data_IF_497243487736
#
_entry.id   IF_497243487736
#
_cell.length_a   1.000
_cell.length_b   1.000
_cell.length_c   1.000
_cell.angle_alpha   90.00
_cell.angle_beta   90.00
_cell.angle_gamma   90.00
#
_symmetry.space_group_name_H-M   'P 1'
#
loop_
_entity.id
_entity.type
_entity.pdbx_description
1 polymer ?
#
# COMPACT_ATOMS: atom_id res chain seq x y z
N UNK A 1 -7.48 -26.52 90.73
CA UNK A 1 -8.54 -27.20 91.10
C UNK A 1 -8.28 -28.11 89.40
N UNK A 2 -7.89 -29.29 89.50
CA UNK A 2 -8.09 -30.62 89.80
C UNK A 2 -8.73 -31.27 88.61
N UNK A 3 -8.02 -31.85 87.80
CA UNK A 3 -8.73 -33.48 87.62
C UNK A 3 -9.63 -33.18 86.26
N UNK A 4 -9.87 -34.46 85.71
CA UNK A 4 -8.93 -36.12 85.04
C UNK A 4 -9.16 -36.29 83.97
N UNK A 5 -8.49 -36.92 83.46
CA UNK A 5 -8.14 -37.74 82.01
C UNK A 5 -9.60 -38.84 82.31
N UNK A 6 -9.56 -39.07 80.60
CA UNK A 6 -10.38 -40.34 80.35
C UNK A 6 -10.04 -40.62 79.01
N UNK A 7 -9.50 -41.85 78.65
CA UNK A 7 -8.83 -42.26 77.28
C UNK A 7 -10.22 -43.11 77.23
N UNK A 8 -10.72 -43.30 75.81
CA UNK A 8 -11.47 -44.39 75.49
C UNK A 8 -11.25 -44.58 73.65
N UNK A 9 -10.20 -45.47 73.41
CA UNK A 9 -9.67 -46.47 72.33
C UNK A 9 -11.10 -47.28 71.80
N UNK A 10 -11.45 -46.39 70.77
CA UNK A 10 -11.93 -47.08 69.49
C UNK A 10 -11.40 -47.32 68.28
N UNK A 11 -11.12 -48.45 68.02
CA UNK A 11 -10.96 -49.28 66.67
C UNK A 11 -11.26 -48.95 65.41
N UNK A 12 -10.29 -48.41 64.31
CA UNK A 12 -10.15 -47.85 63.56
C UNK A 12 -10.80 -48.85 62.33
N UNK A 13 -11.47 -48.74 61.50
CA UNK A 13 -11.99 -49.15 60.56
C UNK A 13 -11.58 -48.56 58.98
N UNK A 14 -10.65 -48.91 58.17
CA UNK A 14 -9.74 -48.67 57.29
C UNK A 14 -10.75 -49.22 56.23
N UNK A 15 -11.25 -48.48 55.57
CA UNK A 15 -12.49 -48.73 54.29
C UNK A 15 -11.46 -47.73 53.59
N UNK A 16 -10.28 -48.17 52.83
CA UNK A 16 -9.70 -48.01 51.67
C UNK A 16 -10.54 -47.70 50.02
N UNK A 17 -10.94 -46.50 50.50
CA UNK A 17 -11.40 -45.85 48.90
C UNK A 17 -10.68 -45.76 47.73
N UNK A 18 -10.19 -47.11 46.94
CA UNK A 18 -9.46 -46.76 45.31
C UNK A 18 -9.98 -45.77 44.81
N UNK A 19 -9.46 -44.65 44.44
CA UNK A 19 -10.55 -43.88 43.80
C UNK A 19 -9.28 -44.44 42.24
N UNK A 20 -9.48 -45.03 41.67
CA UNK A 20 -9.15 -45.46 39.85
C UNK A 20 -9.60 -43.88 39.10
N UNK A 21 -8.40 -43.23 38.69
CA UNK A 21 -8.46 -42.24 37.86
C UNK A 21 -8.52 -42.94 36.54
N UNK A 22 -9.30 -42.97 35.94
CA UNK A 22 -9.64 -43.58 34.16
C UNK A 22 -8.80 -42.28 33.69
N UNK A 23 -7.36 -42.28 33.62
CA UNK A 23 -6.62 -41.79 32.91
C UNK A 23 -6.92 -42.36 31.11
N UNK A 24 -8.33 -41.64 30.67
CA UNK A 24 -7.68 -42.08 29.53
C UNK A 24 -6.87 -41.83 29.01
N UNK A 25 -6.17 -42.16 27.42
CA UNK A 25 -5.33 -42.26 27.11
C UNK A 25 -5.41 -40.87 25.97
N UNK A 26 -4.86 -39.86 25.57
CA UNK A 26 -4.87 -39.25 24.81
C UNK A 26 -4.67 -40.03 23.55
N UNK A 27 -5.43 -40.23 22.56
CA UNK A 27 -5.52 -40.33 21.67
C UNK A 27 -4.36 -39.43 20.97
N UNK A 28 -2.99 -39.76 21.13
CA UNK A 28 -1.84 -38.60 19.78
C UNK A 28 -1.99 -39.68 18.68
N UNK A 29 -2.78 -39.01 17.94
CA UNK A 29 -2.39 -39.57 16.46
C UNK A 29 -0.89 -40.19 16.27
N UNK A 30 -0.48 -41.77 16.15
CA UNK A 30 0.85 -41.93 15.87
C UNK A 30 1.23 -41.72 14.51
N UNK A 31 2.67 -41.09 14.39
CA UNK A 31 2.78 -40.68 13.40
C UNK A 31 3.14 -41.99 11.94
N UNK A 32 2.82 -41.74 10.68
CA UNK A 32 2.41 -42.52 10.00
C UNK A 32 3.53 -43.11 10.02
N UNK A 33 3.53 -44.74 9.53
CA UNK A 33 4.73 -45.21 9.22
C UNK A 33 5.69 -45.43 8.01
N UNK A 34 6.42 -45.39 7.70
CA UNK A 34 7.24 -44.85 6.10
C UNK A 34 6.64 -45.91 5.18
N UNK A 35 5.79 -46.52 4.92
CA UNK A 35 5.24 -47.60 4.19
C UNK A 35 3.93 -46.54 3.91
N UNK A 36 3.06 -46.00 4.84
CA UNK A 36 1.99 -45.34 4.82
C UNK A 36 2.60 -44.08 4.42
N UNK A 37 3.61 -43.06 4.47
CA UNK A 37 4.24 -42.04 3.99
C UNK A 37 4.51 -41.89 2.51
N UNK A 38 5.20 -43.43 1.98
CA UNK A 38 5.33 -43.47 0.92
C UNK A 38 4.21 -43.84 -0.53
N UNK A 39 3.07 -44.18 0.12
CA UNK A 39 1.77 -44.25 -0.37
C UNK A 39 0.87 -43.11 -0.15
N UNK A 40 1.01 -42.20 0.47
CA UNK A 40 0.21 -41.01 0.80
C UNK A 40 1.09 -39.83 -0.44
N UNK A 41 2.21 -40.09 -0.62
CA UNK A 41 3.18 -39.37 -1.57
C UNK A 41 3.02 -39.90 -3.04
N UNK A 42 2.56 -41.66 -3.32
CA UNK A 42 2.31 -41.82 -4.68
C UNK A 42 0.92 -41.23 -4.63
N UNK A 43 -0.30 -41.46 -3.81
CA UNK A 43 -1.45 -41.18 -4.27
C UNK A 43 -1.68 -39.47 -4.42
N UNK A 44 -0.62 -38.66 -3.80
CA UNK A 44 -0.64 -37.32 -3.92
C UNK A 44 -0.20 -37.04 -5.91
N UNK A 45 0.55 -37.96 -5.53
CA UNK A 45 1.12 -37.57 -7.24
C UNK A 45 0.26 -38.14 -8.28
N UNK A 46 -0.16 -39.40 -8.39
CA UNK A 46 -1.27 -40.26 -8.80
C UNK A 46 -2.64 -38.88 -9.26
N UNK A 47 -2.99 -38.64 -8.05
CA UNK A 47 -4.19 -37.62 -8.54
C UNK A 47 -3.87 -36.09 -9.35
N UNK A 48 -3.20 -35.61 -8.74
CA UNK A 48 -2.69 -34.45 -9.30
C UNK A 48 -1.94 -34.75 -10.59
N UNK A 49 -1.32 -35.87 -11.01
CA UNK A 49 -1.53 -36.06 -12.76
C UNK A 49 -2.55 -36.43 -12.99
N UNK A 50 -3.14 -37.15 -12.34
CA UNK A 50 -4.75 -37.25 -13.25
C UNK A 50 -5.80 -36.25 -13.37
N UNK A 51 -5.67 -35.49 -11.88
CA UNK A 51 -6.88 -34.38 -12.31
C UNK A 51 -5.50 -32.89 -12.11
N UNK A 52 -4.30 -32.52 -13.68
CA UNK A 52 -4.25 -31.20 -13.21
C UNK A 52 -4.87 -29.83 -12.54
N UNK A 53 -6.37 -30.03 -13.41
CA UNK A 53 -7.41 -29.39 -12.65
C UNK A 53 -6.95 -28.61 -11.24
N UNK A 54 -6.58 -29.46 -10.56
CA UNK A 54 -6.76 -29.33 -8.88
C UNK A 54 -5.77 -28.11 -8.74
N UNK A 55 -4.48 -28.17 -9.46
CA UNK A 55 -3.40 -27.30 -9.12
C UNK A 55 -3.87 -25.86 -9.94
N UNK A 56 -4.73 -25.71 -10.72
CA UNK A 56 -5.58 -24.65 -11.59
C UNK A 56 -6.20 -23.79 -10.15
N UNK A 57 -6.90 -24.86 -9.35
CA UNK A 57 -8.11 -24.35 -8.55
C UNK A 57 -7.34 -24.17 -6.85
N UNK A 58 -6.45 -24.11 -6.54
CA UNK A 58 -5.52 -24.44 -5.78
C UNK A 58 -4.68 -22.89 -5.79
N UNK A 59 -4.11 -22.82 -7.31
CA UNK A 59 -3.78 -21.74 -7.55
C UNK A 59 -4.29 -20.64 -7.42
N UNK A 60 -5.62 -20.56 -8.24
CA UNK A 60 -6.78 -19.13 -8.34
C UNK A 60 -6.81 -19.10 -6.50
N UNK A 61 -7.50 -20.48 -5.65
CA UNK A 61 -7.67 -20.04 -4.80
C UNK A 61 -6.64 -19.17 -3.76
N UNK A 62 -5.46 -19.68 -3.74
CA UNK A 62 -4.35 -19.29 -3.25
C UNK A 62 -4.03 -17.47 -3.98
N UNK A 63 -4.08 -17.20 -5.04
CA UNK A 63 -4.36 -15.99 -5.39
C UNK A 63 -5.00 -15.04 -4.97
N UNK A 64 -6.73 -15.62 -4.85
CA UNK A 64 -7.46 -14.85 -4.35
C UNK A 64 -7.34 -14.34 -2.23
N UNK A 65 -6.83 -15.32 -2.28
CA UNK A 65 -6.70 -15.08 -0.95
C UNK A 65 -5.18 -14.01 -0.19
N UNK A 66 -4.51 -14.48 -1.04
CA UNK A 66 -3.43 -12.83 -1.52
C UNK A 66 -3.75 -11.84 -1.44
N UNK A 67 -4.49 -11.81 -2.74
CA UNK A 67 -5.15 -10.31 -2.75
C UNK A 67 -6.15 -9.91 -1.44
N UNK A 68 -6.68 -10.75 -1.35
CA UNK A 68 -7.72 -10.20 -0.16
C UNK A 68 -6.81 -9.60 0.84
N UNK A 69 -5.65 -10.55 1.39
CA UNK A 69 -5.00 -10.23 2.68
C UNK A 69 -3.60 -8.63 2.26
N UNK A 70 -3.49 -8.77 0.61
CA UNK A 70 -2.45 -7.33 0.20
C UNK A 70 -3.62 -6.15 0.37
N UNK A 71 -4.99 -6.52 0.03
CA UNK A 71 -5.44 -4.99 0.17
C UNK A 71 -6.18 -4.79 1.39
N UNK A 72 -6.29 -5.68 2.92
CA UNK A 72 -6.92 -5.76 3.52
C UNK A 72 -5.12 -5.02 4.52
N UNK A 73 -4.31 -5.13 4.39
CA UNK A 73 -2.71 -4.87 4.62
C UNK A 73 -2.73 -3.18 4.18
N UNK A 74 -2.97 -3.30 2.33
CA UNK A 74 -2.99 -1.96 2.52
C UNK A 74 -3.70 -0.49 2.62
N UNK A 75 -5.02 -1.13 2.63
CA UNK A 75 -5.89 -0.44 3.20
C UNK A 75 -6.03 0.14 4.89
N UNK A 76 -5.27 -1.05 5.63
CA UNK A 76 -4.87 -0.61 6.96
C UNK A 76 -3.71 0.71 7.21
N UNK A 77 -3.02 0.16 6.10
CA UNK A 77 -1.78 1.41 5.85
C UNK A 77 -2.06 2.27 5.59
N UNK A 78 -3.13 2.63 4.50
CA UNK A 78 -3.82 4.04 4.23
C UNK A 78 -4.17 4.70 5.24
N UNK A 79 -5.33 3.50 6.20
CA UNK A 79 -5.90 4.37 7.64
C UNK A 79 -5.17 4.99 8.37
N UNK A 80 -3.80 4.14 8.65
CA UNK A 80 -3.11 5.02 9.91
C UNK A 80 -2.12 6.09 9.15
N UNK A 81 -1.75 6.07 7.58
CA UNK A 81 -1.30 7.26 6.99
C UNK A 81 -2.10 8.12 6.09
N UNK A 82 -3.21 8.73 6.43
CA UNK A 82 -4.45 9.19 5.50
C UNK A 82 -3.96 10.62 5.79
N UNK A 83 -3.03 11.37 6.93
CA UNK A 83 -2.75 12.69 6.80
C UNK A 83 -1.48 13.19 5.79
N UNK A 84 -0.87 12.02 5.64
CA UNK A 84 0.39 11.97 4.42
C UNK A 84 -0.03 11.62 3.58
N UNK A 85 -1.16 11.17 3.12
CA UNK A 85 -1.48 10.71 1.51
C UNK A 85 -2.24 11.21 1.15
N UNK A 86 -3.18 12.05 1.94
CA UNK A 86 -4.20 12.46 1.45
C UNK A 86 -4.45 14.28 2.08
N UNK A 87 -3.75 14.36 2.81
CA UNK A 87 -4.24 15.58 4.26
C UNK A 87 -2.45 16.50 3.47
N UNK A 88 -1.47 16.29 3.48
CA UNK A 88 -0.38 16.87 3.57
C UNK A 88 -0.48 18.29 2.99
N UNK A 89 -0.28 19.38 3.82
CA UNK A 89 -0.28 20.60 2.90
C UNK A 89 0.64 21.49 2.21
N UNK A 90 1.79 20.50 2.21
CA UNK A 90 2.95 20.46 1.54
C UNK A 90 3.09 20.07 -0.06
N UNK A 91 1.98 18.85 -0.18
CA UNK A 91 1.93 18.16 -1.30
C UNK A 91 0.82 18.96 -2.00
N UNK A 92 0.93 18.88 -3.64
CA UNK A 92 0.16 19.79 -4.61
C UNK A 92 -1.07 18.86 -4.50
N UNK A 93 -1.93 19.48 -4.76
CA UNK A 93 -3.43 18.75 -4.92
C UNK A 93 -4.07 19.46 -5.83
N UNK A 94 -4.62 18.90 -6.96
CA UNK A 94 -5.39 19.22 -8.20
C UNK A 94 -6.50 18.47 -8.19
N UNK A 95 -7.36 18.60 -9.10
CA UNK A 95 -9.07 18.74 -8.80
C UNK A 95 -10.22 19.38 -8.02
N UNK A 96 -10.96 18.37 -7.22
CA UNK A 96 -12.16 18.89 -6.70
C UNK A 96 -11.62 19.27 -5.60
N UNK A 97 -12.12 20.15 -5.33
CA UNK A 97 -11.85 21.19 -3.79
C UNK A 97 -12.30 20.04 -2.29
N UNK A 98 -13.47 19.20 -2.65
CA UNK A 98 -14.00 18.42 -1.67
C UNK A 98 -14.29 17.32 -2.69
N UNK A 99 -13.11 16.43 -3.14
CA UNK A 99 -13.73 14.92 -3.75
C UNK A 99 -14.37 13.98 -3.13
N UNK A 100 -15.24 13.36 -3.71
CA UNK A 100 -15.67 11.55 -3.40
C UNK A 100 -14.42 10.85 -2.99
N UNK A 101 -13.29 10.91 -4.59
CA UNK A 101 -12.13 9.84 -4.43
C UNK A 101 -11.28 10.78 -4.57
N UNK A 102 -9.97 10.62 -3.77
CA UNK A 102 -8.33 11.26 -3.92
C UNK A 102 -8.03 9.85 -4.47
N UNK A 103 -6.95 10.32 -5.62
CA UNK A 103 -6.22 9.51 -5.93
C UNK A 103 -4.56 9.99 -5.56
N UNK A 104 -3.55 9.03 -5.18
CA UNK A 104 -2.24 9.59 -5.02
C UNK A 104 -1.32 9.08 -6.04
N UNK A 105 -0.67 10.23 -6.46
CA UNK A 105 0.32 10.29 -7.51
C UNK A 105 1.46 9.97 -7.35
N UNK A 106 2.75 8.84 -7.09
CA UNK A 106 3.60 9.03 -7.36
C UNK A 106 4.76 9.28 -8.57
N UNK A 107 5.16 10.37 -8.81
CA UNK A 107 6.08 10.93 -10.13
C UNK A 107 7.23 11.23 -10.15
N UNK A 108 7.42 11.29 -11.22
CA UNK A 108 9.37 11.75 -11.07
C UNK A 108 8.98 12.78 -12.59
N UNK A 109 9.70 13.85 -12.77
CA UNK A 109 10.09 14.54 -13.83
C UNK A 109 10.94 14.45 -15.09
N UNK A 110 11.76 13.35 -14.52
CA UNK A 110 12.63 12.87 -15.58
C UNK A 110 12.12 11.47 -15.94
N UNK A 111 10.88 11.04 -15.83
CA UNK A 111 10.45 9.55 -15.76
C UNK A 111 9.63 10.03 -17.40
N UNK A 112 10.51 9.08 -18.12
CA UNK A 112 9.15 9.25 -19.63
C UNK A 112 7.88 8.82 -20.06
N UNK A 113 7.76 7.77 -18.60
CA UNK A 113 6.14 7.45 -18.44
C UNK A 113 5.35 7.97 -17.48
N UNK A 114 6.18 9.00 -16.55
CA UNK A 114 5.59 10.02 -16.19
C UNK A 114 4.68 11.10 -16.84
N UNK A 115 6.08 11.19 -17.95
CA UNK A 115 5.57 11.99 -19.19
C UNK A 115 4.04 11.90 -19.65
N UNK A 116 4.39 10.35 -20.19
CA UNK A 116 3.16 10.29 -21.16
C UNK A 116 1.42 10.34 -20.22
N UNK A 117 1.81 9.98 -18.50
CA UNK A 117 0.62 9.31 -18.21
C UNK A 117 0.06 10.92 -17.73
N UNK A 118 0.64 11.79 -17.49
CA UNK A 118 0.16 13.29 -16.59
C UNK A 118 -0.79 13.66 -17.78
N UNK A 119 -0.70 14.01 -18.77
CA UNK A 119 -1.93 14.03 -20.00
C UNK A 119 -3.39 13.38 -19.53
N UNK A 120 -3.36 11.86 -19.05
CA UNK A 120 -4.33 11.00 -19.03
C UNK A 120 -4.95 11.44 -17.83
N UNK A 121 -4.19 11.87 -16.85
CA UNK A 121 -4.55 12.24 -15.56
C UNK A 121 -4.98 13.81 -15.53
N UNK A 122 -4.73 14.42 -16.32
CA UNK A 122 -5.44 15.81 -16.72
C UNK A 122 -6.85 15.65 -17.54
N UNK A 123 -6.46 15.05 -18.53
CA UNK A 123 -8.29 14.09 -19.13
C UNK A 123 -8.84 14.02 -17.65
N UNK A 124 -8.40 12.77 -17.07
CA UNK A 124 -9.53 12.47 -16.37
C UNK A 124 -10.37 13.17 -14.73
N UNK A 125 -8.89 14.11 -14.24
CA UNK A 125 -9.97 15.20 -13.45
C UNK A 125 -10.70 16.40 -14.25
N UNK A 126 -10.76 16.70 -15.67
CA UNK A 126 -11.50 17.25 -16.67
C UNK A 126 -13.11 16.58 -16.76
N UNK A 127 -12.85 15.59 -16.53
CA UNK A 127 -13.89 14.27 -17.14
C UNK A 127 -14.64 13.85 -15.28
N UNK A 128 -14.19 14.56 -14.48
CA UNK A 128 -14.69 14.13 -12.77
C UNK A 128 -14.35 15.55 -11.93
N UNK A 129 -14.73 16.83 -12.59
CA UNK A 129 -14.36 17.74 -11.88
C UNK A 129 -14.43 17.91 -10.51
N UNK A 130 -15.95 17.50 -10.06
CA UNK A 130 -16.58 17.65 -8.77
C UNK A 130 -16.14 16.23 -8.24
N UNK A 131 -15.89 15.25 -8.47
CA UNK A 131 -15.82 13.89 -8.01
C UNK A 131 -14.31 13.58 -7.50
N UNK A 132 -13.65 13.92 -8.11
CA UNK A 132 -12.44 13.53 -8.19
C UNK A 132 -10.85 14.70 -7.29
N UNK A 133 -10.37 13.70 -6.64
CA UNK A 133 -9.00 15.12 -6.15
C UNK A 133 -7.46 13.93 -6.59
N UNK A 134 -6.59 14.55 -7.00
CA UNK A 134 -5.44 13.98 -6.74
C UNK A 134 -4.07 14.72 -5.83
N UNK A 135 -3.17 14.01 -5.28
CA UNK A 135 -2.35 14.46 -4.37
C UNK A 135 -1.13 14.31 -5.50
N UNK A 136 -0.62 15.08 -5.62
CA UNK A 136 1.22 14.99 -6.49
C UNK A 136 1.70 14.50 -5.65
N UNK A 137 2.62 13.06 -5.40
CA UNK A 137 4.23 13.24 -4.74
C UNK A 137 5.41 12.25 -5.64
N UNK A 138 6.08 13.29 -5.46
CA UNK A 138 7.29 13.56 -6.61
C UNK A 138 8.29 12.47 -5.96
N UNK A 139 8.55 11.33 -6.40
CA UNK A 139 9.89 10.74 -5.97
C UNK A 139 11.45 10.93 -6.99
N UNK A 140 12.00 11.49 -7.21
CA UNK A 140 13.09 12.05 -7.46
C UNK A 140 14.20 10.81 -8.20
N UNK A 141 13.94 9.82 -8.81
CA UNK A 141 14.62 8.53 -8.73
C UNK A 141 15.50 8.32 -10.33
N UNK A 142 15.34 9.64 -10.58
CA UNK A 142 16.14 9.72 -12.11
C UNK A 142 17.27 11.27 -12.18
N UNK A 143 17.70 10.73 -10.61
CA UNK A 143 18.97 11.89 -10.48
C UNK A 143 19.07 13.10 -9.96
N UNK A 144 19.80 13.78 -9.92
CA UNK A 144 20.19 15.12 -9.43
C UNK A 144 18.96 16.19 -9.84
N UNK A 145 19.18 16.15 -11.29
CA UNK A 145 17.87 17.32 -11.88
C UNK A 145 16.49 16.91 -11.48
N UNK A 146 16.43 15.82 -11.29
CA UNK A 146 14.91 15.18 -10.94
C UNK A 146 14.76 15.72 -9.46
N UNK A 147 15.47 15.31 -8.96
CA UNK A 147 15.60 16.12 -7.72
C UNK A 147 15.53 17.50 -7.23
N UNK A 148 16.37 18.55 -7.78
CA UNK A 148 15.71 19.71 -7.83
C UNK A 148 14.68 20.50 -8.84
N UNK A 149 14.19 19.83 -9.85
CA UNK A 149 13.05 20.43 -10.46
C UNK A 149 11.52 19.84 -9.36
N UNK A 150 11.80 18.64 -8.89
CA UNK A 150 11.22 18.71 -7.29
C UNK A 150 10.66 19.68 -6.06
N UNK A 151 12.13 19.98 -5.98
CA UNK A 151 12.53 21.06 -5.27
C UNK A 151 11.51 22.49 -5.26
N UNK A 152 11.90 22.65 -6.46
CA UNK A 152 11.28 24.09 -7.24
C UNK A 152 10.12 23.60 -7.37
N UNK A 153 8.96 22.92 -7.78
CA UNK A 153 7.80 22.67 -7.69
C UNK A 153 7.08 22.54 -6.00
N UNK A 154 7.75 22.23 -5.27
CA UNK A 154 7.02 22.08 -4.39
C UNK A 154 7.49 23.01 -3.40
N UNK A 155 8.63 24.19 -3.90
CA UNK A 155 8.80 25.25 -3.28
C UNK A 155 7.66 26.17 -3.51
N UNK A 156 7.18 26.02 -4.87
CA UNK A 156 6.18 26.88 -5.45
C UNK A 156 4.44 26.81 -4.59
N UNK A 157 4.67 25.43 -4.90
CA UNK A 157 3.47 24.86 -4.17
C UNK A 157 2.86 25.33 -2.91
N UNK A 158 3.87 25.81 -2.29
CA UNK A 158 3.58 26.08 -1.03
C UNK A 158 3.78 27.70 -0.61
N UNK A 159 4.35 28.44 -1.88
CA UNK A 159 4.15 29.90 -1.90
C UNK A 159 3.33 30.60 -2.38
N UNK A 160 2.63 29.78 -3.55
CA UNK A 160 1.81 29.95 -4.68
C UNK A 160 1.30 28.82 -5.63
N UNK A 161 0.11 28.10 -4.81
CA UNK A 161 -0.13 27.05 -5.22
C UNK A 161 -1.03 27.03 -6.77
N UNK A 162 -1.70 28.38 -7.14
CA UNK A 162 -2.11 28.41 -8.24
C UNK A 162 -0.94 29.03 -9.21
N UNK A 163 0.05 28.85 -9.28
CA UNK A 163 1.23 29.06 -9.85
C UNK A 163 2.14 27.44 -10.21
N UNK A 164 1.41 26.74 -9.49
CA UNK A 164 2.16 25.04 -9.25
C UNK A 164 2.11 24.43 -10.92
N UNK A 165 0.67 24.70 -11.13
CA UNK A 165 0.17 24.13 -12.36
C UNK A 165 1.14 24.34 -13.55
N UNK A 166 0.92 25.65 -13.85
CA UNK A 166 2.29 25.93 -15.10
C UNK A 166 3.49 25.64 -15.12
N UNK A 167 4.02 25.36 -13.94
CA UNK A 167 5.73 24.94 -13.50
C UNK A 167 5.88 23.24 -14.04
N UNK A 168 4.27 22.88 -13.19
CA UNK A 168 4.48 21.41 -13.66
C UNK A 168 4.45 20.96 -15.09
N UNK A 169 3.37 21.69 -15.80
CA UNK A 169 3.39 21.41 -17.43
C UNK A 169 4.65 21.57 -17.93
N UNK A 170 5.31 22.44 -18.08
CA UNK A 170 6.60 23.13 -18.18
C UNK A 170 7.49 21.68 -18.21
N UNK A 171 7.63 21.49 -16.89
CA UNK A 171 9.02 20.42 -16.66
C UNK A 171 8.39 19.22 -17.23
N UNK A 172 7.15 18.51 -17.16
CA UNK A 172 6.47 17.26 -17.86
C UNK A 172 6.26 17.11 -19.30
N UNK A 173 5.84 18.83 -19.50
CA UNK A 173 6.15 18.50 -21.23
C UNK A 173 7.41 18.03 -21.89
N UNK A 174 8.23 18.60 -21.48
CA UNK A 174 9.71 18.65 -21.79
C UNK A 174 10.40 17.20 -21.86
N UNK A 175 10.60 17.13 -23.11
CA UNK A 175 11.30 15.74 -23.89
C UNK A 175 12.77 15.30 -23.42
N UNK A 176 12.52 14.05 -22.97
CA UNK A 176 14.18 13.47 -21.95
C UNK A 176 14.05 14.04 -21.11
N UNK A 177 15.32 13.39 -20.39
CA UNK A 177 15.71 14.30 -19.01
C UNK A 177 15.98 15.63 -18.41
N UNK A 178 15.77 16.24 -17.94
CA UNK A 178 15.62 17.52 -17.44
C UNK A 178 16.82 18.06 -17.50
N UNK A 179 18.11 19.09 -17.92
CA UNK A 179 19.36 19.67 -17.54
C UNK A 179 19.01 20.78 -16.49
N UNK A 180 19.50 21.40 -15.87
CA UNK A 180 19.95 22.67 -14.66
C UNK A 180 19.27 23.68 -15.67
N UNK A 181 19.51 23.66 -17.00
CA UNK A 181 18.94 24.70 -18.03
C UNK A 181 17.46 24.88 -18.39
N UNK A 182 16.90 23.51 -18.45
CA UNK A 182 15.71 23.67 -19.19
C UNK A 182 14.86 23.80 -17.86
N UNK A 183 15.17 23.25 -16.19
CA UNK A 183 14.39 23.69 -15.29
C UNK A 183 14.53 25.32 -15.06
N UNK A 184 15.92 25.76 -15.68
CA UNK A 184 15.62 27.11 -15.12
C UNK A 184 14.61 27.93 -16.01
N UNK A 185 14.65 27.74 -17.82
CA UNK A 185 14.05 28.15 -18.34
C UNK A 185 12.46 27.82 -18.19
N UNK A 186 12.34 26.84 -17.84
CA UNK A 186 10.80 26.49 -17.19
C UNK A 186 10.39 27.68 -16.10
N UNK A 187 11.38 27.79 -14.96
CA UNK A 187 11.36 28.77 -13.96
C UNK A 187 10.92 29.90 -14.76
N UNK A 188 11.53 30.64 -15.69
CA UNK A 188 11.84 31.50 -16.45
C UNK A 188 10.51 32.22 -16.90
N UNK A 189 9.90 31.23 -17.78
CA UNK A 189 8.57 30.87 -18.67
C UNK A 189 7.17 31.13 -18.11
N UNK A 190 7.55 30.51 -16.89
CA UNK A 190 6.28 30.87 -15.52
C UNK A 190 6.77 31.86 -14.63
N UNK A 191 7.79 33.37 -14.96
CA UNK A 191 7.90 33.92 -14.16
C UNK A 191 8.41 33.61 -12.32
N UNK A 192 9.46 32.78 -12.57
CA UNK A 192 10.01 32.15 -11.25
C UNK A 192 10.80 32.03 -11.01
N UNK A 193 11.73 32.77 -12.02
CA UNK A 193 13.00 32.91 -11.52
C UNK A 193 13.75 33.09 -10.61
N UNK A 194 12.72 34.03 -9.34
CA UNK A 194 13.41 34.39 -8.18
C UNK A 194 13.58 33.36 -7.50
N UNK A 195 12.89 32.16 -7.38
CA UNK A 195 12.67 30.85 -6.67
C UNK A 195 13.26 30.34 -5.91
N UNK A 196 13.68 30.15 -5.01
CA UNK A 196 14.51 29.41 -4.22
C UNK A 196 14.45 28.00 -3.49
N UNK A 197 14.58 26.59 -3.55
CA UNK A 197 14.03 26.05 -2.81
C UNK A 197 14.20 26.20 -1.79
N UNK A 198 13.21 25.37 -0.63
CA UNK A 198 13.20 25.78 0.59
C UNK A 198 12.86 24.22 1.64
N UNK A 199 13.58 24.89 2.65
CA UNK A 199 13.76 23.62 3.65
C UNK A 199 11.99 22.49 3.97
N UNK A 200 11.31 23.04 3.56
CA UNK A 200 9.88 22.55 3.62
C UNK A 200 9.36 21.58 2.55
N UNK A 201 10.24 21.81 1.25
CA UNK A 201 10.15 21.36 -0.18
C UNK A 201 10.86 20.37 0.11
N UNK A 202 12.04 20.38 0.57
CA UNK A 202 12.88 19.05 1.02
C UNK A 202 12.13 18.34 2.30
N UNK A 203 11.56 18.71 2.98
CA UNK A 203 10.79 17.67 3.96
C UNK A 203 9.57 16.86 3.49
N UNK A 204 9.21 17.59 2.53
CA UNK A 204 7.68 16.76 1.65
C UNK A 204 8.60 16.18 1.04
N UNK A 205 9.74 15.99 0.13
CA UNK A 205 10.26 15.45 -0.39
C UNK A 205 10.35 14.05 -0.14
N UNK A 206 11.32 14.50 1.31
CA UNK A 206 12.00 13.42 2.29
C UNK A 206 10.78 12.45 2.65
N UNK A 207 9.46 12.76 2.91
CA UNK A 207 7.82 12.78 3.21
C UNK A 207 7.36 11.57 2.35
N UNK A 208 7.42 12.17 1.31
CA UNK A 208 7.35 11.18 0.20
C UNK A 208 7.87 10.17 -0.48
N UNK A 209 9.01 10.23 -0.54
CA UNK A 209 10.14 9.03 -0.71
C UNK A 209 9.71 8.35 0.67
N UNK A 210 9.57 8.40 1.78
CA UNK A 210 9.32 7.84 3.17
C UNK A 210 7.91 6.96 2.49
N UNK A 211 7.01 7.54 1.92
CA UNK A 211 5.61 7.12 2.36
C UNK A 211 5.37 5.94 1.13
N UNK A 212 6.15 6.56 -0.22
CA UNK A 212 6.34 5.42 -1.28
C UNK A 212 6.96 4.20 -0.91
N UNK A 213 8.36 4.49 -0.77
CA UNK A 213 8.66 3.07 0.09
C UNK A 213 8.15 2.19 0.75
N UNK A 214 7.65 2.81 1.89
CA UNK A 214 6.23 2.03 3.04
C UNK A 214 5.40 1.58 1.85
N UNK A 215 4.67 1.74 1.17
CA UNK A 215 4.02 1.73 0.26
C UNK A 215 4.19 0.40 -0.93
N UNK A 216 5.59 0.15 -1.18
CA UNK A 216 6.00 -0.85 -1.96
C UNK A 216 6.24 0.01 -3.30
N UNK A 217 6.25 1.07 -3.65
CA UNK A 217 6.85 2.17 -4.83
C UNK A 217 7.49 1.79 -5.09
N UNK A 218 8.28 0.85 -6.73
CA UNK A 218 9.75 0.50 -6.84
C UNK A 218 9.53 1.09 -7.95
N UNK A 219 8.94 1.98 -8.63
CA UNK A 219 9.26 3.31 -9.83
C UNK A 219 8.06 4.07 -10.05
N UNK A 220 8.15 4.72 -10.95
CA UNK A 220 7.02 5.77 -11.51
C UNK A 220 6.68 5.43 -12.82
N UNK A 221 5.45 5.80 -13.24
CA UNK A 221 4.43 6.29 -12.18
C UNK A 221 3.91 5.35 -11.79
N UNK A 222 3.45 5.66 -10.21
CA UNK A 222 2.30 4.54 -9.56
C UNK A 222 1.48 5.47 -8.95
N UNK A 223 0.18 5.01 -9.32
CA UNK A 223 -1.19 5.90 -8.69
C UNK A 223 -1.92 5.08 -7.57
N UNK A 224 -1.85 5.63 -6.01
CA UNK A 224 -3.01 5.02 -5.05
C UNK A 224 -4.56 5.22 -6.06
N UNK A 225 -5.25 4.41 -6.04
CA UNK A 225 -6.76 3.93 -6.34
C UNK A 225 -7.60 3.60 -5.26
N UNK A 226 -7.81 4.40 -4.64
CA UNK A 226 -8.66 3.48 -3.30
C UNK A 226 -7.66 2.51 -2.57
N UNK A 227 -8.00 1.16 -2.25
CA UNK A 227 -7.11 0.09 -1.39
C UNK A 227 -5.93 -0.44 -2.72
N UNK A 228 -5.81 0.14 -3.78
CA UNK A 228 -5.19 -0.10 -4.68
C UNK A 228 -3.79 0.25 -5.08
N UNK A 229 -2.39 -0.25 -4.83
CA UNK A 229 -1.79 0.48 -5.61
C UNK A 229 -1.23 -0.11 -7.39
N UNK A 230 -1.47 0.83 -7.86
CA UNK A 230 -1.44 0.59 -9.76
C UNK A 230 -0.21 0.97 -10.41
N UNK A 231 0.67 0.27 -10.67
CA UNK A 231 2.03 0.65 -11.23
C UNK A 231 2.13 0.83 -12.47
N UNK A 232 2.91 1.94 -13.01
CA UNK A 232 3.01 1.86 -14.21
C UNK A 232 1.81 2.97 -14.95
N UNK A 233 2.36 3.56 -16.43
CA UNK A 233 1.53 4.61 -16.88
C UNK A 233 0.59 3.26 -17.40
N UNK A 234 -0.70 3.19 -17.19
CA UNK A 234 -2.01 2.51 -17.97
C UNK A 234 -2.72 2.94 -19.01
N UNK A 235 -3.45 2.60 -19.20
CA UNK A 235 -4.41 3.87 -20.45
C UNK A 235 -5.03 4.10 -19.64
N UNK A 236 -5.77 5.09 -20.39
CA UNK A 236 -6.97 6.06 -20.16
C UNK A 236 -7.71 5.03 -19.94
N UNK A 237 -8.85 4.21 -20.73
CA UNK A 237 -9.56 3.42 -20.22
C UNK A 237 -9.43 2.46 -19.16
N UNK A 238 -8.01 2.45 -19.11
CA UNK A 238 -8.05 1.26 -17.45
C UNK A 238 -8.32 2.21 -16.37
N UNK A 239 -7.34 3.37 -16.34
CA UNK A 239 -7.65 4.25 -15.56
C UNK A 239 -8.82 4.48 -14.80
N UNK A 240 -9.79 5.28 -16.32
CA UNK A 240 -11.15 5.42 -16.18
C UNK A 240 -12.14 4.28 -15.16
N UNK A 241 -11.84 3.36 -15.82
CA UNK A 241 -12.70 1.56 -15.22
C UNK A 241 -12.11 1.77 -13.61
N UNK A 242 -10.81 1.51 -12.99
CA UNK A 242 -10.63 1.64 -11.53
C UNK A 242 -11.43 2.95 -11.27
N UNK A 243 -10.99 3.95 -11.40
CA UNK A 243 -11.96 5.23 -10.86
C UNK A 243 -13.59 4.77 -11.41
N UNK A 244 -13.95 4.69 -11.82
CA UNK A 244 -15.75 4.26 -11.67
C UNK A 244 -15.47 3.24 -10.63
N UNK A 245 -15.16 2.22 -10.76
CA UNK A 245 -15.24 0.99 -9.49
C UNK A 245 -14.95 1.89 -8.57
N UNK A 246 -14.26 2.59 -8.08
CA UNK A 246 -13.83 3.21 -6.55
C UNK A 246 -15.64 3.83 -6.37
N UNK A 247 -15.72 4.95 -7.19
CA UNK A 247 -16.80 5.63 -6.71
C UNK A 247 -18.12 5.43 -6.47
N UNK A 248 -18.40 3.91 -7.52
CA UNK A 248 -19.42 2.90 -7.14
C UNK A 248 -19.40 2.63 -5.97
N UNK A 249 -18.44 2.61 -5.16
CA UNK A 249 -18.04 1.91 -3.72
C UNK A 249 -18.56 3.14 -2.68
N UNK A 250 -18.17 4.43 -3.37
CA UNK A 250 -18.52 5.90 -2.22
C UNK A 250 -19.83 6.29 -2.82
N UNK A 251 -20.85 5.71 -3.51
CA UNK A 251 -22.23 6.60 -3.89
C UNK A 251 -23.00 6.25 -2.87
#
# INVERSE_FOLDING_TARGET
MTLRTLKLSTLTLCTALVAGTLSAPLLQAAPFTPEQEARIKELIRETLVANPKILDEAAESWEKQNAAAQEAQLGNFIKGNQDVLFNSATSPRLGAKNPKLTLVLFTDYNCPYCKQFDPRLTKLLEAYPDDLGLVVKLLPFKGQSSAKAAQYSLTLWQQDPARFLALHDKLMSKQGMLTEADINKALTATGNTALKPDAKATEELRNSLRIGTLLGVQGTPATLIGNQLVPGAISYDELEQLVKAELAKRA
#
